data_IF_620602287588
#
_entry.id   IF_620602287588
#
_cell.length_a   1.000
_cell.length_b   1.000
_cell.length_c   1.000
_cell.angle_alpha   90.00
_cell.angle_beta   90.00
_cell.angle_gamma   90.00
#
_symmetry.space_group_name_H-M   'P 1'
#
loop_
_entity.id
_entity.type
_entity.pdbx_description
1 polymer ?
#
# COMPACT_ATOMS: atom_id res chain seq x y z
N UNK A 1 -22.45 -17.30 -14.14
CA UNK A 1 -23.33 -18.32 -15.21
C UNK A 1 -24.28 -18.27 -14.42
N UNK A 2 -25.67 -17.94 -14.88
CA UNK A 2 -27.06 -18.18 -14.20
C UNK A 2 -28.13 -18.64 -14.85
N UNK A 3 -28.83 -19.21 -14.29
CA UNK A 3 -29.90 -20.75 -14.13
C UNK A 3 -28.72 -21.50 -15.10
N UNK A 4 -27.90 -22.41 -14.15
CA UNK A 4 -27.49 -23.59 -14.98
C UNK A 4 -28.39 -24.72 -15.39
N UNK A 5 -28.44 -25.22 -16.33
CA UNK A 5 -29.17 -26.30 -16.63
C UNK A 5 -30.89 -26.05 -17.31
N UNK A 6 -30.86 -24.57 -17.01
CA UNK A 6 -32.10 -24.06 -18.28
C UNK A 6 -31.91 -23.91 -19.07
N UNK A 7 -33.09 -23.68 -20.18
CA UNK A 7 -33.21 -23.25 -21.15
C UNK A 7 -33.28 -22.02 -21.45
N UNK A 8 -33.23 -21.03 -20.64
CA UNK A 8 -32.54 -19.80 -20.39
C UNK A 8 -31.50 -19.37 -19.63
N UNK A 9 -30.04 -20.26 -19.64
CA UNK A 9 -28.85 -20.07 -19.07
C UNK A 9 -28.38 -19.03 -19.50
N UNK A 10 -27.54 -18.30 -18.81
CA UNK A 10 -27.18 -17.48 -19.05
C UNK A 10 -25.58 -17.27 -18.88
N UNK A 11 -24.48 -17.17 -19.87
CA UNK A 11 -22.96 -16.92 -20.15
C UNK A 11 -22.61 -15.69 -20.28
N UNK A 12 -21.71 -15.12 -19.15
CA UNK A 12 -21.62 -14.03 -19.44
C UNK A 12 -19.94 -14.00 -19.30
N UNK A 13 -18.98 -13.55 -20.26
CA UNK A 13 -17.65 -13.53 -20.08
C UNK A 13 -17.68 -12.02 -20.08
N UNK A 14 -15.94 -11.48 -19.45
CA UNK A 14 -15.67 -9.94 -18.64
C UNK A 14 -14.03 -10.47 -19.47
N UNK A 15 -14.31 -9.86 -20.59
CA UNK A 15 -12.86 -9.46 -20.98
C UNK A 15 -11.59 -9.25 -20.01
N UNK A 16 -10.31 -10.20 -20.04
CA UNK A 16 -9.15 -10.20 -19.22
C UNK A 16 -8.22 -9.43 -19.73
N UNK A 17 -8.06 -7.88 -18.42
CA UNK A 17 -7.29 -6.89 -18.76
C UNK A 17 -5.37 -7.22 -19.00
N UNK A 18 -5.60 -8.89 -19.04
CA UNK A 18 -3.88 -8.85 -19.17
C UNK A 18 -3.31 -8.55 -20.49
N UNK A 19 -2.79 -7.71 -20.60
CA UNK A 19 -1.64 -6.79 -21.19
C UNK A 19 -1.80 -5.42 -21.94
N UNK A 20 -3.09 -4.94 -21.28
CA UNK A 20 -3.86 -3.65 -21.65
C UNK A 20 -3.37 -2.24 -20.24
N UNK A 21 -3.32 -1.59 -20.64
CA UNK A 21 -3.15 -0.87 -19.58
C UNK A 21 -4.37 -0.21 -18.88
N UNK A 22 -5.61 -0.10 -19.86
CA UNK A 22 -6.90 0.63 -19.16
C UNK A 22 -7.35 -0.74 -18.91
N UNK A 23 -8.17 -0.37 -17.37
CA UNK A 23 -9.15 -1.81 -17.27
C UNK A 23 -10.37 -2.03 -17.48
N UNK A 24 -10.89 -1.28 -18.53
CA UNK A 24 -11.83 -1.28 -19.46
C UNK A 24 -12.82 -2.93 -19.40
N UNK A 25 -13.86 -2.34 -18.98
CA UNK A 25 -14.41 -4.01 -18.95
C UNK A 25 -15.37 -4.36 -19.82
N UNK A 26 -14.89 -5.20 -21.53
CA UNK A 26 -15.67 -5.89 -21.89
C UNK A 26 -16.63 -6.75 -21.70
N UNK A 27 -17.96 -6.84 -21.92
CA UNK A 27 -19.09 -7.55 -21.16
C UNK A 27 -19.49 -7.79 -22.19
N UNK A 28 -19.29 -9.20 -22.68
CA UNK A 28 -20.63 -10.00 -23.51
C UNK A 28 -21.46 -11.13 -22.90
N UNK A 29 -22.36 -11.06 -22.92
CA UNK A 29 -23.60 -11.96 -22.47
C UNK A 29 -24.43 -13.29 -23.78
N UNK A 30 -24.00 -14.30 -23.31
CA UNK A 30 -24.24 -15.66 -24.62
C UNK A 30 -25.62 -16.05 -23.89
N UNK A 31 -26.35 -16.94 -24.53
CA UNK A 31 -27.51 -17.50 -24.67
C UNK A 31 -26.72 -18.93 -24.50
N UNK A 32 -26.68 -19.66 -23.27
CA UNK A 32 -26.27 -20.86 -22.96
C UNK A 32 -26.32 -21.82 -24.16
N UNK A 33 -27.96 -22.22 -24.41
CA UNK A 33 -28.07 -23.31 -25.51
C UNK A 33 -27.65 -22.80 -27.05
N UNK A 34 -28.06 -22.05 -27.50
CA UNK A 34 -27.90 -21.50 -28.62
C UNK A 34 -26.52 -20.88 -29.18
N UNK A 35 -25.87 -20.30 -28.20
CA UNK A 35 -24.59 -19.72 -28.40
C UNK A 35 -24.86 -18.04 -28.84
N UNK A 36 -25.87 -17.23 -28.89
CA UNK A 36 -25.99 -16.67 -29.79
C UNK A 36 -25.57 -15.31 -28.42
N UNK A 37 -25.62 -14.06 -28.77
CA UNK A 37 -25.23 -12.76 -28.43
C UNK A 37 -26.50 -12.07 -28.05
N UNK A 38 -26.99 -12.28 -26.82
CA UNK A 38 -27.67 -11.39 -26.02
C UNK A 38 -27.60 -10.04 -25.86
N UNK A 39 -26.52 -9.75 -24.76
CA UNK A 39 -26.16 -8.49 -24.53
C UNK A 39 -24.83 -8.44 -25.07
N UNK A 40 -24.45 -6.77 -25.10
CA UNK A 40 -22.78 -6.62 -25.29
C UNK A 40 -22.44 -5.41 -25.06
N UNK A 41 -21.95 -5.00 -23.66
CA UNK A 41 -21.65 -3.94 -23.46
C UNK A 41 -20.61 -3.54 -23.70
N UNK A 42 -20.37 -2.40 -23.98
CA UNK A 42 -18.88 -2.14 -24.48
C UNK A 42 -18.99 -0.34 -23.76
N UNK A 43 -18.20 0.16 -22.76
CA UNK A 43 -18.86 1.44 -21.52
C UNK A 43 -17.40 2.19 -23.01
N UNK A 44 -18.02 2.82 -23.63
CA UNK A 44 -17.52 4.05 -24.77
C UNK A 44 -17.96 5.38 -23.90
N UNK A 45 -17.71 5.90 -22.62
CA UNK A 45 -17.88 7.04 -21.92
C UNK A 45 -16.23 7.32 -21.49
N UNK A 46 -16.02 9.14 -22.10
CA UNK A 46 -14.70 9.09 -22.17
C UNK A 46 -14.10 9.25 -20.76
N UNK A 47 -14.94 9.75 -19.77
CA UNK A 47 -14.75 9.91 -17.99
C UNK A 47 -14.49 8.22 -17.73
N UNK A 48 -15.14 7.14 -18.55
CA UNK A 48 -14.83 5.96 -17.93
C UNK A 48 -13.62 5.49 -18.51
N UNK A 49 -13.28 5.54 -19.60
CA UNK A 49 -12.26 5.73 -20.47
C UNK A 49 -10.81 6.25 -19.57
N UNK A 50 -10.90 7.22 -18.93
CA UNK A 50 -9.99 8.04 -18.10
C UNK A 50 -9.61 7.66 -16.70
N UNK A 51 -10.40 7.13 -16.48
CA UNK A 51 -10.81 6.32 -15.09
C UNK A 51 -10.19 5.00 -14.77
N UNK A 52 -10.33 4.39 -16.06
CA UNK A 52 -9.64 2.97 -15.80
C UNK A 52 -8.22 2.63 -16.45
N UNK A 53 -8.21 3.94 -17.40
CA UNK A 53 -6.91 3.86 -18.25
C UNK A 53 -5.38 4.75 -16.14
N UNK A 54 -6.01 5.46 -15.89
CA UNK A 54 -5.33 5.63 -14.54
C UNK A 54 -5.28 4.81 -13.77
N UNK A 55 -6.64 3.78 -13.19
CA UNK A 55 -6.59 3.28 -12.48
C UNK A 55 -5.81 1.80 -12.90
N UNK A 56 -5.74 1.45 -14.05
CA UNK A 56 -4.55 0.25 -14.79
C UNK A 56 -2.93 0.86 -14.57
N UNK A 57 -2.68 2.24 -14.36
CA UNK A 57 -1.39 2.65 -14.33
C UNK A 57 -0.86 2.85 -12.98
N UNK A 58 -2.11 2.92 -12.30
CA UNK A 58 -2.27 2.78 -10.57
C UNK A 58 -1.65 1.21 -10.36
N UNK A 59 -2.40 0.42 -10.43
CA UNK A 59 -2.57 -1.04 -10.43
C UNK A 59 -1.33 -1.96 -10.89
N UNK A 60 -0.98 -1.11 -12.20
CA UNK A 60 0.30 -1.40 -13.26
C UNK A 60 0.70 -2.66 -13.39
N UNK A 61 -0.74 -3.65 -13.83
CA UNK A 61 -0.99 -5.15 -14.03
C UNK A 61 -0.72 -5.17 -15.73
N UNK A 62 -0.25 -4.45 -16.14
CA UNK A 62 0.07 -4.51 -17.60
C UNK A 62 1.53 -4.90 -17.61
N UNK A 63 2.56 -4.27 -16.78
CA UNK A 63 3.83 -4.56 -16.77
C UNK A 63 4.66 -5.93 -16.24
N UNK A 64 5.32 -6.84 -17.46
CA UNK A 64 5.61 -8.13 -16.99
C UNK A 64 7.11 -7.81 -16.23
N UNK A 65 7.63 -8.62 -15.57
CA UNK A 65 8.14 -8.41 -14.39
C UNK A 65 9.33 -8.00 -14.65
N UNK A 66 10.44 -7.36 -15.46
CA UNK A 66 11.51 -6.12 -15.55
C UNK A 66 10.29 -4.88 -15.49
N UNK A 67 9.63 -3.91 -16.08
CA UNK A 67 8.84 -3.36 -16.22
C UNK A 67 8.40 -3.07 -15.07
N UNK A 68 7.83 -3.93 -14.34
CA UNK A 68 7.16 -4.29 -12.91
C UNK A 68 8.11 -3.75 -12.04
N UNK A 69 9.68 -4.16 -11.86
CA UNK A 69 10.53 -3.42 -11.12
C UNK A 69 11.07 -2.39 -11.47
N UNK A 70 10.97 -1.75 -12.78
CA UNK A 70 11.30 -0.15 -13.08
C UNK A 70 10.30 0.43 -12.53
N UNK A 71 8.44 0.18 -13.00
CA UNK A 71 7.62 0.85 -11.98
C UNK A 71 7.43 1.36 -10.44
N UNK A 72 8.04 -0.08 -10.66
CA UNK A 72 8.37 -0.05 -8.41
C UNK A 72 9.77 1.24 -8.09
N UNK A 73 10.61 1.04 -9.00
CA UNK A 73 12.08 1.43 -8.28
C UNK A 73 11.46 3.13 -8.57
N UNK A 74 10.78 3.57 -9.88
CA UNK A 74 10.39 4.75 -9.93
C UNK A 74 9.41 5.47 -9.13
N UNK A 75 8.72 4.41 -8.49
CA UNK A 75 7.51 4.88 -7.46
C UNK A 75 8.30 5.42 -6.14
N UNK A 76 9.36 4.14 -6.05
CA UNK A 76 10.32 4.57 -4.54
C UNK A 76 11.19 5.65 -4.99
N UNK A 77 11.49 5.58 -5.65
CA UNK A 77 12.26 7.17 -6.27
C UNK A 77 11.84 8.73 -6.10
N UNK A 78 10.29 8.52 -6.35
CA UNK A 78 9.13 9.41 -6.37
C UNK A 78 8.76 9.96 -4.90
N UNK A 79 8.64 8.80 -3.90
CA UNK A 79 8.66 9.21 -2.52
C UNK A 79 9.64 9.44 -1.66
N UNK A 80 10.86 9.13 -2.48
CA UNK A 80 12.17 9.70 -2.00
C UNK A 80 12.08 11.40 -2.27
N UNK A 81 11.83 11.47 -3.42
CA UNK A 81 11.93 13.38 -3.98
C UNK A 81 11.00 13.83 -3.15
N UNK A 82 9.80 13.26 -2.66
CA UNK A 82 8.85 13.88 -2.77
C UNK A 82 9.04 14.13 -1.12
N UNK A 83 9.13 13.00 -0.28
CA UNK A 83 9.55 12.89 1.38
C UNK A 83 10.81 14.06 1.64
N UNK A 84 11.94 13.70 1.21
CA UNK A 84 13.02 14.63 1.51
C UNK A 84 12.48 16.11 1.01
N UNK A 85 11.73 16.84 -0.34
CA UNK A 85 11.30 18.05 -0.16
C UNK A 85 10.63 18.29 0.44
N UNK A 86 9.40 17.59 1.22
CA UNK A 86 8.67 17.75 2.34
C UNK A 86 10.01 18.42 3.50
N UNK A 87 10.21 17.15 3.61
CA UNK A 87 11.16 17.51 4.87
C UNK A 87 12.17 19.07 5.08
N UNK A 88 12.81 19.04 4.12
CA UNK A 88 13.51 20.40 3.72
C UNK A 88 12.68 21.71 3.66
N UNK A 89 11.34 21.54 3.16
CA UNK A 89 10.84 22.82 3.24
C UNK A 89 10.43 23.04 4.70
N UNK A 90 10.15 21.94 5.43
CA UNK A 90 9.71 21.83 6.82
C UNK A 90 10.87 22.70 7.33
N UNK A 91 11.82 22.11 7.65
CA UNK A 91 13.14 22.62 8.04
C UNK A 91 13.36 24.14 8.42
N UNK A 92 13.35 24.42 6.57
CA UNK A 92 13.29 25.58 6.19
C UNK A 92 12.20 26.54 7.05
N UNK A 93 11.18 26.75 6.58
CA UNK A 93 9.88 27.44 7.00
C UNK A 93 9.72 27.43 8.86
N UNK A 94 10.40 26.45 9.59
CA UNK A 94 10.63 26.31 11.46
C UNK A 94 11.95 27.62 11.49
N UNK A 95 12.53 27.81 10.93
CA UNK A 95 13.46 28.93 11.20
C UNK A 95 12.70 30.40 11.22
N UNK A 96 11.90 30.29 10.85
CA UNK A 96 10.63 31.38 10.96
C UNK A 96 10.10 31.51 12.36
N UNK A 97 9.19 32.92 12.62
CA UNK A 97 8.34 33.12 13.98
C UNK A 97 7.54 32.02 14.41
N UNK A 98 7.19 31.32 15.43
CA UNK A 98 6.52 30.28 15.54
C UNK A 98 4.97 30.56 15.21
N UNK A 99 4.66 29.64 14.33
CA UNK A 99 3.33 29.75 14.07
C UNK A 99 2.54 28.16 14.05
N UNK A 100 1.68 27.60 14.49
CA UNK A 100 1.11 26.64 14.92
C UNK A 100 0.98 25.73 13.46
N UNK A 101 0.19 26.57 12.67
CA UNK A 101 0.13 25.79 11.24
C UNK A 101 1.30 25.02 10.85
N UNK A 102 2.56 25.62 10.79
CA UNK A 102 3.42 25.53 10.48
C UNK A 102 4.19 23.66 11.22
N UNK A 103 3.81 24.05 12.71
CA UNK A 103 3.98 23.32 14.02
C UNK A 103 3.29 21.57 13.45
N UNK A 104 2.04 22.02 13.23
CA UNK A 104 0.80 20.99 12.48
C UNK A 104 1.59 20.33 11.46
N UNK A 105 2.01 21.39 10.10
CA UNK A 105 2.54 20.70 8.84
C UNK A 105 3.54 19.25 9.31
N UNK A 106 4.38 19.90 10.09
CA UNK A 106 6.26 19.48 10.61
C UNK A 106 5.67 17.71 11.16
N UNK A 107 4.86 18.06 11.95
CA UNK A 107 4.12 16.87 12.57
C UNK A 107 3.58 16.02 11.87
N UNK A 108 2.78 16.39 11.42
CA UNK A 108 1.68 15.31 10.35
C UNK A 108 2.58 14.93 8.78
N UNK A 109 3.97 15.48 8.56
CA UNK A 109 4.92 15.12 7.74
C UNK A 109 5.35 13.93 8.22
N UNK A 110 6.15 13.73 10.03
CA UNK A 110 6.81 12.61 9.91
C UNK A 110 5.48 11.72 10.00
N UNK A 111 4.42 12.08 11.04
CA UNK A 111 3.44 10.70 10.95
C UNK A 111 3.01 10.14 9.28
N UNK A 112 2.75 10.62 8.50
CA UNK A 112 2.68 10.05 6.81
C UNK A 112 3.55 9.25 6.72
N UNK A 113 5.13 9.87 6.66
CA UNK A 113 6.47 9.26 6.13
C UNK A 113 6.51 8.26 6.76
N UNK A 114 6.33 8.72 8.47
CA UNK A 114 6.64 6.92 8.97
C UNK A 114 5.64 6.39 9.28
N UNK A 115 4.44 6.69 9.61
CA UNK A 115 3.24 6.15 10.54
C UNK A 115 2.91 5.08 8.89
N UNK A 116 3.28 5.50 7.64
CA UNK A 116 2.88 4.61 6.39
C UNK A 116 3.62 2.93 6.41
N UNK A 117 4.81 3.16 6.44
CA UNK A 117 5.71 2.02 6.78
C UNK A 117 5.35 1.13 8.19
N UNK A 118 5.11 1.86 9.00
CA UNK A 118 4.53 0.96 10.05
C UNK A 118 3.19 0.64 9.84
N UNK A 119 2.18 1.51 9.27
CA UNK A 119 0.73 0.84 9.05
C UNK A 119 1.10 -0.55 8.22
N UNK A 120 2.10 -0.96 7.11
CA UNK A 120 2.22 -1.92 6.07
C UNK A 120 2.70 -3.26 6.88
N UNK A 121 3.61 -3.19 7.78
CA UNK A 121 4.62 -4.17 8.60
C UNK A 121 3.13 -4.32 9.61
N UNK A 122 2.05 -3.86 9.85
CA UNK A 122 1.01 -4.06 10.96
C UNK A 122 0.19 -5.01 9.82
N UNK A 123 -0.22 -4.58 8.93
CA UNK A 123 -0.91 -5.70 7.64
C UNK A 123 -0.67 -7.31 7.78
N UNK A 124 0.73 -7.15 7.70
CA UNK A 124 1.93 -8.49 7.82
C UNK A 124 1.73 -9.49 9.36
N UNK A 125 1.53 -8.52 9.94
CA UNK A 125 1.90 -9.18 11.26
C UNK A 125 0.05 -9.25 11.91
N UNK A 126 -0.78 -8.37 11.11
CA UNK A 126 -2.05 -8.82 11.64
C UNK A 126 -2.41 -10.11 10.82
N UNK A 127 -2.30 -9.99 9.48
CA UNK A 127 -2.11 -11.33 8.61
C UNK A 127 -1.94 -12.80 9.25
N UNK A 128 -0.48 -12.47 10.02
CA UNK A 128 -0.35 -13.63 10.84
C UNK A 128 -0.59 -14.29 11.92
N UNK A 129 -0.56 -12.97 13.05
CA UNK A 129 -1.30 -13.39 13.93
C UNK A 129 -2.91 -13.82 14.20
N UNK A 130 -3.90 -13.21 13.14
CA UNK A 130 -5.01 -13.66 13.19
C UNK A 130 -5.28 -14.77 12.49
N UNK A 131 -6.39 -15.40 13.51
CA UNK A 131 -7.00 -17.09 13.04
C UNK A 131 -7.78 -17.27 11.52
N UNK A 132 -7.42 -18.17 11.09
CA UNK A 132 -8.07 -18.46 9.70
C UNK A 132 -9.19 -18.60 9.72
N UNK A 133 -10.02 -19.08 10.89
CA UNK A 133 -11.20 -19.38 11.13
C UNK A 133 -12.03 -17.76 11.71
N UNK A 134 -11.46 -16.72 11.83
CA UNK A 134 -12.14 -15.41 12.02
C UNK A 134 -13.20 -15.08 10.84
N UNK A 135 -14.27 -14.54 10.84
CA UNK A 135 -15.38 -14.20 10.28
C UNK A 135 -14.69 -12.65 9.75
N UNK A 136 -15.04 -12.42 8.68
CA UNK A 136 -14.74 -10.93 7.98
C UNK A 136 -12.45 -10.57 8.04
N UNK A 137 -12.07 -11.30 8.04
CA UNK A 137 -10.61 -11.47 8.46
C UNK A 137 -10.04 -10.44 7.44
N UNK A 138 -10.54 -10.43 6.19
CA UNK A 138 -9.62 -9.03 5.33
C UNK A 138 -10.04 -7.83 5.78
N UNK A 139 -11.47 -7.77 6.08
CA UNK A 139 -12.01 -6.81 6.38
C UNK A 139 -11.42 -6.13 7.78
N UNK A 140 -11.07 -7.08 8.82
CA UNK A 140 -9.83 -6.71 10.28
C UNK A 140 -8.53 -6.19 9.83
N UNK A 141 -8.03 -7.21 8.59
CA UNK A 141 -6.83 -6.69 8.27
C UNK A 141 -6.74 -5.43 7.55
N UNK A 142 -7.38 -4.87 6.99
CA UNK A 142 -7.79 -3.76 6.54
C UNK A 142 -7.71 -2.68 7.19
N UNK A 143 -8.59 -2.65 8.23
CA UNK A 143 -8.53 -1.83 9.73
C UNK A 143 -7.70 -1.73 10.01
N UNK A 144 -7.04 -2.55 10.35
CA UNK A 144 -5.22 -2.69 11.33
C UNK A 144 -4.47 -2.01 10.34
N UNK A 145 -4.45 -1.65 9.36
CA UNK A 145 -3.46 -0.31 8.72
C UNK A 145 -4.01 0.74 8.96
N UNK A 146 -5.75 1.37 8.52
CA UNK A 146 -6.03 2.39 8.56
C UNK A 146 -5.63 2.60 10.68
N UNK A 147 -6.47 1.74 11.34
CA UNK A 147 -5.81 1.87 12.75
C UNK A 147 -4.41 2.59 13.12
N UNK A 148 -3.50 1.90 12.88
CA UNK A 148 -2.48 1.86 13.34
C UNK A 148 -1.72 2.95 12.55
N UNK A 149 -2.25 3.79 10.93
CA UNK A 149 -1.60 4.54 10.40
C UNK A 149 -2.30 5.78 10.96
N UNK A 150 -3.64 6.11 11.48
CA UNK A 150 -4.40 6.57 12.15
C UNK A 150 -3.89 7.36 13.75
N UNK A 151 -3.59 6.03 14.32
CA UNK A 151 -2.84 5.93 15.96
C UNK A 151 -1.62 6.92 15.51
N UNK A 152 -0.37 6.49 14.67
CA UNK A 152 0.94 7.04 14.04
C UNK A 152 0.57 8.40 13.99
N UNK A 153 -0.32 9.07 13.06
CA UNK A 153 -0.66 10.51 13.40
C UNK A 153 -0.92 10.83 14.28
N UNK A 154 -2.07 11.08 15.22
CA UNK A 154 -2.18 11.03 16.35
C UNK A 154 -0.97 11.51 17.09
N UNK A 155 -0.05 10.48 17.10
CA UNK A 155 1.20 10.56 17.92
C UNK A 155 1.77 11.33 17.84
N UNK A 156 1.80 11.77 16.25
CA UNK A 156 3.03 12.90 15.94
C UNK A 156 2.10 13.95 15.75
N UNK A 157 0.88 13.99 15.94
CA UNK A 157 0.36 15.48 16.63
C UNK A 157 0.54 15.94 17.47
N UNK A 158 0.40 14.83 18.38
CA UNK A 158 0.51 15.36 19.73
C UNK A 158 1.84 15.50 20.47
N UNK A 159 2.95 14.84 19.70
CA UNK A 159 4.52 15.09 20.29
C UNK A 159 5.25 16.06 19.35
N UNK A 160 6.51 16.72 20.07
CA UNK A 160 7.17 17.08 19.34
C UNK A 160 7.92 16.21 18.37
N UNK A 161 8.42 16.61 16.94
CA UNK A 161 9.14 16.52 15.74
C UNK A 161 10.31 15.32 16.11
N UNK A 162 11.32 15.86 16.82
CA UNK A 162 12.50 15.64 17.46
C UNK A 162 12.44 14.48 18.04
N UNK A 163 11.52 13.73 18.31
CA UNK A 163 11.63 13.23 19.40
C UNK A 163 10.50 11.86 18.44
N UNK A 164 9.52 11.98 17.72
CA UNK A 164 8.85 11.18 16.94
C UNK A 164 9.74 10.76 15.83
N UNK A 165 11.01 11.25 15.35
CA UNK A 165 11.69 10.36 14.24
C UNK A 165 12.24 9.50 14.80
N UNK A 166 13.08 9.80 15.93
CA UNK A 166 13.65 8.22 16.74
C UNK A 166 12.74 7.30 16.64
N UNK A 167 11.80 7.72 17.10
CA UNK A 167 10.79 7.06 18.33
C UNK A 167 9.90 5.97 16.73
N UNK A 168 9.80 6.68 15.94
CA UNK A 168 8.61 5.85 14.72
C UNK A 168 9.61 4.65 13.42
N UNK A 169 11.24 5.51 13.59
CA UNK A 169 12.20 4.71 13.04
C UNK A 169 12.61 3.74 14.19
N UNK A 170 12.15 3.40 15.38
CA UNK A 170 12.29 2.11 16.10
C UNK A 170 11.28 1.59 16.24
N UNK A 171 10.29 2.20 16.00
CA UNK A 171 8.77 1.51 16.08
C UNK A 171 8.48 0.86 14.92
N UNK A 172 9.41 1.01 13.29
CA UNK A 172 9.28 0.43 12.14
C UNK A 172 10.21 -0.90 12.17
N UNK A 173 11.55 -0.08 12.99
CA UNK A 173 12.59 -1.29 13.02
C UNK A 173 12.24 -2.96 13.62
N UNK A 174 11.46 -2.38 15.11
CA UNK A 174 11.13 -3.59 15.50
C UNK A 174 9.91 -4.30 14.68
N UNK A 175 8.41 -3.43 13.88
CA UNK A 175 7.72 -4.16 13.60
C UNK A 175 8.23 -4.99 12.26
N UNK A 176 9.23 -4.37 11.33
CA UNK A 176 10.00 -4.95 10.12
C UNK A 176 10.37 -6.72 10.84
N UNK A 177 11.69 -6.41 12.17
CA UNK A 177 11.74 -7.63 12.60
C UNK A 177 10.88 -9.12 13.22
N UNK A 178 9.41 -7.71 13.93
CA UNK A 178 8.45 -9.01 14.02
C UNK A 178 7.96 -9.80 13.32
N UNK A 179 7.63 -8.94 11.90
CA UNK A 179 7.39 -9.74 10.74
C UNK A 179 8.20 -10.48 10.05
N UNK A 180 9.91 -10.61 10.28
CA UNK A 180 10.21 -11.73 9.85
C UNK A 180 10.63 -12.55 10.88
N UNK A 181 10.19 -12.48 12.29
CA UNK A 181 10.45 -13.74 13.24
C UNK A 181 8.92 -13.89 13.00
N UNK A 182 7.85 -13.56 12.88
CA UNK A 182 6.64 -14.72 12.72
C UNK A 182 6.36 -14.96 11.54
N UNK A 183 6.97 -15.11 10.60
CA UNK A 183 6.97 -15.58 9.22
C UNK A 183 8.06 -17.12 9.44
N UNK A 184 9.02 -17.23 10.62
CA UNK A 184 9.46 -18.64 10.68
C UNK A 184 8.40 -19.53 11.03
N UNK A 185 9.01 -20.83 10.29
CA UNK A 185 10.08 -21.33 9.69
C UNK A 185 9.83 -20.68 8.25
N UNK A 186 10.33 -20.21 7.69
CA UNK A 186 10.10 -19.67 6.12
C UNK A 186 10.38 -20.80 5.53
N UNK A 187 8.90 -21.56 5.25
CA UNK A 187 8.97 -22.79 4.53
C UNK A 187 8.26 -22.43 2.86
N UNK A 188 8.36 -21.70 2.21
CA UNK A 188 8.18 -21.07 0.79
C UNK A 188 9.24 -19.76 0.53
N UNK A 189 10.05 -19.92 -0.94
CA UNK A 189 11.21 -18.98 -1.42
C UNK A 189 10.11 -17.23 -1.22
N UNK A 190 9.02 -17.44 -1.39
CA UNK A 190 8.24 -16.02 -1.12
C UNK A 190 8.37 -15.87 0.40
N UNK A 191 7.86 -16.44 1.15
CA UNK A 191 7.69 -16.31 2.50
C UNK A 191 9.32 -15.64 3.15
N UNK A 192 10.43 -16.65 2.25
CA UNK A 192 12.06 -16.13 2.14
C UNK A 192 12.68 -14.81 2.05
N UNK A 193 11.93 -14.75 1.04
CA UNK A 193 12.35 -13.09 -0.04
C UNK A 193 11.45 -11.90 1.16
N UNK A 194 10.02 -11.84 1.85
CA UNK A 194 9.53 -11.39 2.54
C UNK A 194 10.20 -11.09 3.71
N UNK A 195 10.45 -12.22 4.33
CA UNK A 195 11.70 -11.87 5.70
C UNK A 195 12.95 -11.14 5.53
N UNK A 196 13.37 -11.80 4.52
CA UNK A 196 14.78 -10.80 3.82
C UNK A 196 14.80 -9.49 3.93
N UNK A 197 13.45 -9.18 3.11
CA UNK A 197 13.36 -7.82 2.97
C UNK A 197 12.74 -6.84 3.95
N UNK A 198 12.13 -7.41 4.99
CA UNK A 198 11.68 -6.95 6.28
C UNK A 198 12.60 -6.74 7.11
N UNK A 199 13.93 -7.94 7.14
CA UNK A 199 15.25 -7.33 7.86
C UNK A 199 15.98 -6.45 7.57
N UNK A 200 16.41 -6.44 6.34
CA UNK A 200 16.98 -5.29 5.68
C UNK A 200 16.56 -3.97 5.52
N UNK A 201 15.04 -4.10 6.11
CA UNK A 201 14.67 -2.80 6.02
C UNK A 201 14.53 -2.23 7.68
N UNK A 202 14.67 -3.54 8.53
CA UNK A 202 14.59 -3.46 10.07
C UNK A 202 16.37 -3.01 9.95
N UNK A 203 17.08 -2.85 9.99
CA UNK A 203 18.61 -2.73 10.02
C UNK A 203 18.73 -1.19 9.61
N UNK A 204 18.20 -0.96 8.68
CA UNK A 204 18.04 0.22 7.68
C UNK A 204 17.36 1.34 8.61
N UNK A 205 16.29 1.22 9.19
CA UNK A 205 15.49 1.96 10.29
C UNK A 205 16.17 2.09 11.47
N UNK A 206 16.59 1.13 11.71
CA UNK A 206 17.61 0.81 13.28
C UNK A 206 18.90 1.86 13.05
N UNK A 207 19.81 1.57 11.71
CA UNK A 207 20.75 2.42 11.71
C UNK A 207 20.34 4.15 11.24
N UNK A 208 19.35 4.04 10.68
CA UNK A 208 18.54 5.54 11.05
C UNK A 208 17.92 6.23 12.01
N UNK A 209 17.25 5.47 12.62
CA UNK A 209 17.14 5.76 14.34
C UNK A 209 18.23 6.21 14.90
N UNK A 210 19.61 5.21 15.36
CA UNK A 210 20.52 5.74 15.56
C UNK A 210 21.22 6.84 15.31
N UNK A 211 21.51 7.13 13.91
CA UNK A 211 21.80 8.37 13.76
C UNK A 211 21.10 9.35 14.02
N UNK A 212 19.84 9.83 13.83
CA UNK A 212 19.00 11.07 14.39
C UNK A 212 18.70 11.11 15.95
N UNK A 213 19.07 10.04 16.46
CA UNK A 213 19.03 10.02 17.77
C UNK A 213 20.35 10.88 18.25
N UNK A 214 21.43 10.32 17.88
CA UNK A 214 22.73 10.54 17.90
C UNK A 214 22.57 12.48 18.01
N UNK A 215 21.97 12.87 16.47
CA UNK A 215 22.09 14.31 15.95
C UNK A 215 21.15 15.04 17.05
N UNK A 216 20.01 14.52 17.79
CA UNK A 216 19.20 15.52 18.50
C UNK A 216 20.01 15.75 19.94
N UNK A 217 20.76 14.77 20.56
CA UNK A 217 22.05 15.25 21.48
C UNK A 217 22.92 16.36 21.55
#
# INVERSE_FOLDING_TARGET
MFNPSDQKALVTMIAGNTGTVSTASHVITFDGPSGQIVREHIENRPVIGAYTFLYGLHVGRFAPGLTRWLYFLSGLALAAVIGSGMHLWTLKRLRRPHHLGRLIVARMNVGVLMGTPLAFSAFFIANRLLPVTIHHRAHIEVVSVFAIWGAALLYTLLRRPDRSWPELLGGNALSCLLVALLSLPWQSPAVAGVSMTALTLSGAFACAMVRTARKAR
#
